data_IF_610641363836
#
_entry.id   IF_610641363836
#
_cell.length_a   1.000
_cell.length_b   1.000
_cell.length_c   1.000
_cell.angle_alpha   90.00
_cell.angle_beta   90.00
_cell.angle_gamma   90.00
#
_symmetry.space_group_name_H-M   'P 1'
#
loop_
_entity.id
_entity.type
_entity.pdbx_description
1 polymer ?
#
# COMPACT_ATOMS: atom_id res chain seq x y z
N UNK A 1 18.52 4.81 22.06
CA UNK A 1 16.88 4.18 23.02
C UNK A 1 15.98 3.46 22.36
N UNK A 2 16.77 2.18 22.74
CA UNK A 2 15.52 1.04 22.41
C UNK A 2 15.13 0.26 23.75
N UNK A 3 13.84 1.20 23.90
CA UNK A 3 13.40 0.42 25.45
C UNK A 3 11.80 0.07 24.82
N UNK A 4 11.38 -0.95 25.74
CA UNK A 4 10.47 -1.80 25.07
C UNK A 4 9.19 -1.12 24.73
N UNK A 5 8.79 0.18 24.77
CA UNK A 5 7.25 0.79 24.10
C UNK A 5 7.83 0.96 22.75
N UNK A 6 9.33 1.30 22.12
CA UNK A 6 9.43 1.07 21.00
C UNK A 6 9.54 0.08 20.09
N UNK A 7 9.93 -0.73 20.48
CA UNK A 7 9.70 -2.29 20.38
C UNK A 7 8.23 -2.55 19.94
N UNK A 8 7.62 -2.47 20.68
CA UNK A 8 5.64 -2.70 20.95
C UNK A 8 5.25 -1.87 19.10
N UNK A 9 5.49 -0.21 19.35
CA UNK A 9 5.26 0.34 18.56
C UNK A 9 5.75 -0.42 17.33
N UNK A 10 6.90 -0.53 16.69
CA UNK A 10 7.91 -0.95 15.79
C UNK A 10 6.72 -2.52 15.37
N UNK A 11 6.39 -3.09 16.31
CA UNK A 11 5.23 -4.62 15.94
C UNK A 11 4.08 -3.77 15.39
N UNK A 12 3.52 -3.44 16.40
CA UNK A 12 2.27 -2.56 16.22
C UNK A 12 2.08 -2.33 14.64
N UNK A 13 3.08 -1.50 14.25
CA UNK A 13 3.33 -0.71 13.07
C UNK A 13 3.33 -1.77 11.97
N UNK A 14 4.20 -2.62 12.00
CA UNK A 14 4.39 -4.51 10.89
C UNK A 14 3.05 -4.67 10.98
N UNK A 15 2.10 -4.75 12.27
CA UNK A 15 0.75 -5.47 11.85
C UNK A 15 -0.53 -4.22 11.44
N UNK A 16 0.01 -3.26 11.31
CA UNK A 16 -0.84 -2.38 11.21
C UNK A 16 -0.55 -2.13 9.09
N UNK A 17 0.59 -2.06 8.45
CA UNK A 17 1.27 -2.95 7.32
C UNK A 17 0.63 -3.94 6.59
N UNK A 18 1.13 -5.21 7.45
CA UNK A 18 -0.02 -6.24 7.18
C UNK A 18 -1.84 -6.39 7.02
N UNK A 19 -2.16 -5.75 7.84
CA UNK A 19 -3.76 -5.71 7.88
C UNK A 19 -4.12 -5.14 6.08
N UNK A 20 -3.42 -3.77 6.69
CA UNK A 20 -4.00 -2.87 4.90
C UNK A 20 -2.94 -3.48 3.75
N UNK A 21 -1.73 -4.36 3.57
CA UNK A 21 -2.19 -5.15 2.79
C UNK A 21 -2.79 -6.49 2.66
N UNK A 22 -3.49 -6.68 3.23
CA UNK A 22 -4.20 -7.77 3.36
C UNK A 22 -5.72 -7.51 2.89
N UNK A 23 -6.34 -6.23 3.60
CA UNK A 23 -7.46 -5.41 2.71
C UNK A 23 -7.44 -5.10 1.29
N UNK A 24 -6.20 -4.68 0.92
CA UNK A 24 -5.80 -4.28 -0.29
C UNK A 24 -5.56 -5.43 -1.39
N UNK A 25 -5.56 -6.55 -0.76
CA UNK A 25 -5.79 -7.62 -1.91
C UNK A 25 -6.94 -8.33 -1.99
N UNK A 26 -7.58 -8.07 -0.75
CA UNK A 26 -9.01 -8.81 -0.47
C UNK A 26 -9.62 -7.85 -1.70
N UNK A 27 -9.90 -6.43 -1.21
CA UNK A 27 -10.64 -5.54 -2.10
C UNK A 27 -10.35 -5.41 -3.26
N UNK A 28 -8.76 -4.95 -3.37
CA UNK A 28 -8.17 -4.72 -4.69
C UNK A 28 -8.56 -5.94 -5.93
N UNK A 29 -8.60 -7.49 -4.80
CA UNK A 29 -8.37 -8.76 -6.32
C UNK A 29 -10.25 -8.55 -6.70
N UNK A 30 -10.73 -8.41 -5.72
CA UNK A 30 -12.32 -8.59 -5.57
C UNK A 30 -13.01 -7.24 -6.64
N UNK A 31 -12.60 -6.51 -6.61
CA UNK A 31 -13.18 -5.09 -7.78
C UNK A 31 -12.28 -5.82 -9.06
N UNK A 32 -11.24 -6.25 -9.45
CA UNK A 32 -10.23 -6.44 -10.30
C UNK A 32 -11.15 -7.77 -11.01
N UNK A 33 -11.32 -8.64 -10.09
CA UNK A 33 -12.25 -10.39 -10.35
C UNK A 33 -13.49 -9.54 -10.99
N UNK A 34 -14.47 -9.14 -10.02
CA UNK A 34 -15.40 -8.44 -10.68
C UNK A 34 -15.41 -7.87 -12.50
N UNK A 35 -13.87 -6.68 -12.32
CA UNK A 35 -14.34 -6.09 -13.80
C UNK A 35 -13.63 -7.00 -14.78
N UNK A 36 -13.22 -8.28 -14.42
CA UNK A 36 -13.02 -9.22 -15.51
C UNK A 36 -14.14 -10.22 -16.01
N UNK A 37 -15.22 -10.17 -15.01
CA UNK A 37 -16.55 -11.26 -15.75
C UNK A 37 -16.26 -12.05 -14.28
N UNK A 38 -15.52 -12.35 -13.76
CA UNK A 38 -15.41 -13.54 -13.10
C UNK A 38 -16.41 -13.31 -11.75
N UNK A 39 -16.65 -12.58 -11.23
CA UNK A 39 -17.83 -12.26 -10.22
C UNK A 39 -18.53 -11.45 -10.02
N UNK A 40 -19.91 -11.20 -9.84
CA UNK A 40 -20.98 -10.42 -9.83
C UNK A 40 -21.99 -9.56 -8.60
N UNK A 41 -20.84 -8.97 -7.97
CA UNK A 41 -21.22 -7.98 -6.94
C UNK A 41 -21.92 -6.92 -7.11
N UNK A 42 -23.18 -6.26 -6.76
CA UNK A 42 -23.48 -5.53 -6.58
C UNK A 42 -22.71 -4.08 -5.73
N UNK A 43 -21.81 -4.26 -4.77
CA UNK A 43 -21.18 -3.12 -4.07
C UNK A 43 -19.79 -2.88 -4.55
N UNK A 44 -19.67 -3.90 -5.57
CA UNK A 44 -17.94 -3.55 -6.59
C UNK A 44 -18.37 -3.01 -7.40
N UNK A 45 -19.63 -2.79 -8.24
CA UNK A 45 -20.20 -2.21 -9.32
C UNK A 45 -19.94 -1.09 -9.41
N UNK A 46 -20.47 -0.11 -8.49
CA UNK A 46 -20.47 0.86 -7.53
C UNK A 46 -18.90 1.62 -7.42
N UNK A 47 -18.08 1.04 -6.93
CA UNK A 47 -16.75 1.27 -6.56
C UNK A 47 -15.66 1.07 -7.72
N UNK A 48 -16.08 0.57 -9.01
CA UNK A 48 -15.68 0.22 -10.55
C UNK A 48 -16.09 1.36 -10.67
N UNK A 49 -17.23 2.00 -10.88
CA UNK A 49 -17.98 3.41 -11.45
C UNK A 49 -16.99 4.55 -10.80
N UNK A 50 -16.55 4.32 -9.55
CA UNK A 50 -16.16 5.51 -8.87
C UNK A 50 -15.08 5.48 -9.27
N UNK A 51 -13.93 4.41 -9.89
CA UNK A 51 -12.92 3.80 -10.54
C UNK A 51 -12.49 4.73 -11.72
N UNK A 52 -13.40 4.47 -12.55
CA UNK A 52 -14.01 5.03 -13.73
C UNK A 52 -14.05 6.11 -14.23
N UNK A 53 -14.75 6.69 -13.20
CA UNK A 53 -15.30 8.31 -13.09
C UNK A 53 -13.52 9.30 -12.80
N UNK A 54 -13.36 8.51 -11.81
CA UNK A 54 -11.66 9.56 -11.48
C UNK A 54 -10.87 8.99 -12.51
N UNK A 55 -10.23 7.89 -13.05
CA UNK A 55 -9.26 7.53 -14.26
C UNK A 55 -10.29 8.53 -15.10
N UNK A 56 -11.07 8.60 -15.73
CA UNK A 56 -11.43 9.67 -17.04
C UNK A 56 -11.14 10.93 -16.72
N UNK A 57 -11.95 11.60 -14.94
CA UNK A 57 -11.40 12.87 -14.74
C UNK A 57 -9.75 13.24 -14.71
N UNK A 58 -9.37 12.24 -14.64
CA UNK A 58 -7.70 12.58 -14.49
C UNK A 58 -6.71 12.30 -15.41
N UNK A 59 -7.08 11.59 -16.48
CA UNK A 59 -6.21 11.20 -17.84
C UNK A 59 -5.59 12.37 -18.36
N UNK A 60 -6.43 13.74 -18.80
CA UNK A 60 -5.64 14.60 -19.02
C UNK A 60 -4.67 15.15 -18.13
N UNK A 61 -4.38 15.02 -16.91
CA UNK A 61 -3.62 15.16 -15.91
C UNK A 61 -2.57 13.77 -15.55
N UNK A 62 -3.00 12.70 -15.78
CA UNK A 62 -1.51 12.20 -15.26
C UNK A 62 -0.71 11.93 -15.97
N UNK A 63 0.21 11.24 -15.38
CA UNK A 63 1.54 10.97 -16.42
C UNK A 63 1.56 10.02 -17.14
N UNK A 64 0.75 8.98 -16.38
CA UNK A 64 0.55 7.55 -17.20
C UNK A 64 -1.07 7.39 -17.00
N UNK A 65 -1.63 7.00 -18.26
CA UNK A 65 -3.42 6.44 -18.06
C UNK A 65 -3.02 5.27 -17.68
N UNK A 66 -3.58 4.89 -16.86
CA UNK A 66 -4.28 3.73 -16.07
C UNK A 66 -5.44 3.25 -16.82
N UNK A 67 -5.81 2.25 -17.49
CA UNK A 67 -7.26 1.05 -17.69
C UNK A 67 -7.37 0.73 -16.07
N UNK A 68 -9.17 1.12 -15.71
CA UNK A 68 -9.57 0.32 -14.82
C UNK A 68 -8.88 -0.82 -13.87
N UNK A 69 -8.97 -2.24 -14.73
CA UNK A 69 -7.76 -3.25 -14.70
C UNK A 69 -6.60 -3.14 -14.34
N UNK A 70 -6.07 -1.84 -14.84
CA UNK A 70 -4.57 -1.60 -14.99
C UNK A 70 -4.34 -0.66 -13.32
N UNK A 71 -5.39 -0.34 -13.02
CA UNK A 71 -4.91 0.18 -11.74
C UNK A 71 -5.43 -0.48 -10.88
N UNK A 72 -6.39 -1.24 -11.07
CA UNK A 72 -6.73 -2.22 -9.64
C UNK A 72 -6.10 -3.33 -9.43
N UNK A 73 -5.15 -3.52 -10.70
CA UNK A 73 -3.55 -4.62 -10.95
C UNK A 73 -2.63 -4.17 -10.20
N UNK A 74 -2.46 -2.91 -10.28
CA UNK A 74 -1.66 -2.07 -9.60
C UNK A 74 -1.81 -2.01 -8.11
N UNK A 75 -2.68 -1.71 -7.45
CA UNK A 75 -3.17 -1.39 -6.17
C UNK A 75 -3.52 -3.45 -5.20
N UNK A 76 -3.35 -3.61 -6.61
CA UNK A 76 -3.30 -5.60 -5.87
C UNK A 76 -1.98 -5.95 -5.49
N UNK A 77 -1.03 -5.95 -6.71
CA UNK A 77 0.69 -5.71 -6.57
C UNK A 77 1.10 -5.29 -5.18
N UNK A 78 0.62 -3.78 -5.06
CA UNK A 78 0.75 -2.83 -3.59
C UNK A 78 0.69 -3.73 -2.59
N UNK A 79 -0.82 -4.29 -2.41
CA UNK A 79 -1.16 -5.16 -1.32
C UNK A 79 0.00 -6.22 -1.20
N UNK A 80 0.54 -6.70 -2.15
CA UNK A 80 0.94 -8.37 -1.91
C UNK A 80 2.31 -7.95 -1.52
N UNK A 81 2.93 -6.42 -2.18
CA UNK A 81 4.52 -6.11 -1.51
C UNK A 81 4.65 -5.95 -0.17
N UNK A 82 3.55 -4.98 0.04
CA UNK A 82 3.23 -4.96 1.69
C UNK A 82 3.04 -5.68 2.96
N UNK A 83 1.91 -6.97 2.01
CA UNK A 83 1.83 -8.12 3.00
C UNK A 83 3.62 -8.57 3.21
N UNK A 84 3.85 -9.18 2.08
CA UNK A 84 5.15 -9.85 2.26
C UNK A 84 6.15 -8.82 3.09
N UNK A 85 6.36 -7.73 2.86
CA UNK A 85 7.40 -6.61 3.31
C UNK A 85 7.06 -6.87 5.03
N UNK A 86 5.74 -6.78 5.20
CA UNK A 86 5.19 -6.75 6.98
C UNK A 86 5.64 -8.15 7.26
N UNK A 87 5.24 -9.17 6.71
CA UNK A 87 5.65 -10.73 6.79
C UNK A 87 7.50 -10.93 7.29
N UNK A 88 8.00 -9.86 6.99
CA UNK A 88 9.76 -10.09 6.58
C UNK A 88 10.20 -9.10 8.04
N UNK A 89 8.99 -8.21 7.98
CA UNK A 89 9.37 -7.49 8.81
C UNK A 89 9.10 -7.95 10.63
N UNK A 90 8.01 -8.47 10.60
CA UNK A 90 7.88 -9.38 11.83
C UNK A 90 8.74 -10.49 11.83
N UNK A 91 9.70 -11.16 10.98
CA UNK A 91 10.40 -12.36 10.93
C UNK A 91 11.68 -11.81 11.15
N UNK A 92 12.10 -10.36 11.55
CA UNK A 92 13.38 -10.16 11.76
C UNK A 92 14.27 -9.78 10.35
N UNK A 93 13.50 -10.11 8.71
CA UNK A 93 14.72 -10.20 7.86
C UNK A 93 14.63 -8.58 7.49
N UNK A 94 15.97 -8.57 7.08
CA UNK A 94 16.34 -7.49 6.57
C UNK A 94 15.14 -6.74 5.08
N UNK A 95 15.16 -7.61 4.18
CA UNK A 95 13.87 -7.79 2.85
C UNK A 95 12.83 -7.17 3.71
N UNK A 96 12.57 -7.21 4.37
CA UNK A 96 11.03 -7.52 4.79
C UNK A 96 11.28 -5.23 4.79
N UNK A 97 11.72 -4.95 5.49
CA UNK A 97 11.50 -3.22 5.10
C UNK A 97 11.71 -2.66 3.99
N UNK A 98 12.54 -3.27 3.17
CA UNK A 98 13.09 -2.88 2.21
C UNK A 98 11.80 -2.89 0.67
N UNK A 99 10.69 -4.14 1.05
CA UNK A 99 9.33 -4.50 0.56
C UNK A 99 8.33 -3.02 0.91
N UNK A 100 8.15 -3.01 2.16
CA UNK A 100 7.65 -1.96 2.74
C UNK A 100 7.91 -0.36 2.26
N UNK A 101 9.27 -0.03 2.46
CA UNK A 101 9.55 0.90 1.51
C UNK A 101 9.62 0.47 0.06
N UNK A 102 9.37 -0.07 -1.02
CA UNK A 102 9.46 -0.28 -2.04
C UNK A 102 7.65 -0.42 -2.31
N UNK A 103 6.77 -0.40 -1.27
CA UNK A 103 5.23 -0.31 -1.57
C UNK A 103 5.07 1.56 -1.21
N UNK A 104 5.39 1.57 0.08
CA UNK A 104 5.91 3.34 -0.05
C UNK A 104 6.07 4.36 -1.31
N UNK A 105 7.14 3.84 -2.14
CA UNK A 105 7.15 4.62 -3.15
C UNK A 105 6.59 4.50 -4.40
N UNK A 106 5.49 2.85 -4.61
CA UNK A 106 4.54 2.64 -5.38
C UNK A 106 3.87 3.51 -4.87
N UNK A 107 3.14 3.79 -3.35
CA UNK A 107 1.99 4.41 -3.49
C UNK A 107 2.17 5.88 -3.72
N UNK A 108 3.46 6.57 -3.52
CA UNK A 108 4.05 7.42 -3.70
C UNK A 108 3.76 8.35 -5.47
N UNK A 109 4.03 7.12 -6.40
CA UNK A 109 4.01 7.23 -7.78
C UNK A 109 2.75 7.49 -8.37
N UNK A 110 2.00 7.10 -7.48
CA UNK A 110 0.41 7.19 -7.97
C UNK A 110 -0.19 8.76 -7.59
N UNK A 111 0.58 9.22 -6.63
CA UNK A 111 0.38 10.85 -5.86
C UNK A 111 1.08 11.25 -6.88
N UNK A 112 2.56 11.25 -7.65
CA UNK A 112 3.08 11.69 -8.53
C UNK A 112 2.54 11.55 -9.57
N UNK A 113 1.78 10.77 -10.31
CA UNK A 113 1.22 10.22 -11.41
C UNK A 113 -0.05 11.00 -11.56
N UNK A 114 -0.97 11.10 -10.70
CA UNK A 114 -2.06 12.12 -10.62
C UNK A 114 -2.33 13.63 -10.17
N UNK A 115 -1.22 13.70 -9.93
CA UNK A 115 -0.61 15.47 -9.52
C UNK A 115 -1.76 15.51 -8.37
N UNK A 116 -1.93 15.01 -7.68
CA UNK A 116 -3.10 15.32 -6.48
C UNK A 116 -2.51 15.08 -4.87
N UNK A 117 -2.64 16.20 -4.58
CA UNK A 117 -2.31 16.18 -3.17
C UNK A 117 -4.10 16.53 -2.21
N UNK A 118 -4.14 15.24 -1.77
CA UNK A 118 -4.79 15.05 -0.81
C UNK A 118 -4.78 14.42 0.37
N UNK A 119 -5.87 14.56 0.76
CA UNK A 119 -6.11 14.16 2.43
C UNK A 119 -5.02 12.86 2.94
N UNK A 120 -4.77 12.09 1.79
CA UNK A 120 -4.70 10.17 2.17
C UNK A 120 -2.76 10.43 1.70
N UNK A 121 -2.30 11.59 1.17
CA UNK A 121 -0.90 12.12 1.20
C UNK A 121 -0.60 11.77 2.88
N UNK A 122 -1.16 11.88 4.18
CA UNK A 122 -0.60 12.34 5.16
C UNK A 122 -0.86 10.48 5.56
N UNK A 123 -1.23 9.39 5.29
CA UNK A 123 -1.18 8.33 5.21
C UNK A 123 0.19 7.52 4.48
N UNK A 124 1.08 8.20 3.64
CA UNK A 124 2.13 7.95 2.91
C UNK A 124 3.26 8.75 4.03
N UNK A 125 2.76 9.90 4.78
CA UNK A 125 3.87 10.58 5.52
C UNK A 125 3.65 9.37 6.63
N UNK A 126 2.97 9.22 7.37
CA UNK A 126 2.40 8.07 8.55
C UNK A 126 3.56 6.74 8.42
N UNK A 127 2.94 6.16 6.82
CA UNK A 127 3.82 5.31 6.33
C UNK A 127 5.53 4.99 6.30
N UNK A 128 5.61 6.30 6.09
CA UNK A 128 7.11 6.70 6.09
C UNK A 128 7.72 6.77 7.20
N UNK A 129 7.06 7.33 8.31
CA UNK A 129 7.45 7.16 9.64
C UNK A 129 7.39 5.95 10.69
N UNK A 130 6.27 5.41 9.93
CA UNK A 130 6.32 4.15 10.94
C UNK A 130 7.95 2.88 9.80
N UNK A 131 7.83 2.75 8.78
CA UNK A 131 8.91 2.20 7.81
C UNK A 131 10.31 2.94 8.76
N UNK A 132 10.69 4.40 9.34
CA UNK A 132 11.81 4.62 9.71
C UNK A 132 11.87 4.14 11.08
N UNK A 133 10.84 3.67 12.12
CA UNK A 133 10.96 3.18 13.04
C UNK A 133 10.96 1.72 12.68
N UNK A 134 10.22 1.30 12.37
CA UNK A 134 11.11 -0.58 11.81
C UNK A 134 12.13 -0.63 11.80
N UNK A 135 12.68 0.29 10.75
CA UNK A 135 14.15 0.36 10.86
C UNK A 135 15.25 0.43 11.30
N UNK A 136 14.86 1.75 12.19
CA UNK A 136 15.68 1.98 13.68
C UNK A 136 15.62 1.09 14.65
N UNK A 137 14.44 0.47 14.70
CA UNK A 137 14.53 -0.24 15.74
C UNK A 137 15.44 -2.09 15.66
N UNK A 138 15.78 -2.22 14.38
CA UNK A 138 16.38 -3.01 13.51
C UNK A 138 17.41 -2.96 13.44
N UNK A 139 18.57 -2.13 13.67
CA UNK A 139 19.86 -1.45 13.70
C UNK A 139 20.68 -2.59 14.31
N UNK A 140 21.16 -3.39 13.75
CA UNK A 140 22.47 -4.61 14.91
C UNK A 140 22.95 -3.25 15.84
N UNK A 141 22.86 -3.99 17.06
CA UNK A 141 23.51 -3.01 18.11
C UNK A 141 25.75 -3.15 17.87
N UNK A 142 25.79 -2.01 17.59
CA UNK A 142 27.10 -1.96 16.93
C UNK A 142 28.13 -3.15 18.34
N UNK A 143 28.64 -3.84 17.50
CA UNK A 143 30.10 -4.91 18.47
C UNK A 143 30.71 -4.05 19.37
#
# INVERSE_FOLDING_TARGET
>A
MDNGFTRALALLACIGFLVFGIIRIGVGGGLLAQSMGMLHYSEFASAIADTSEFLAMSSERSLFAFSVQGYLAYIVAMGVVVTIGAIGALRRKSWGVKLIALYLAMHAALFANYLTINPKIWYLVVGIVLCALIAAVRKPKPA
#
